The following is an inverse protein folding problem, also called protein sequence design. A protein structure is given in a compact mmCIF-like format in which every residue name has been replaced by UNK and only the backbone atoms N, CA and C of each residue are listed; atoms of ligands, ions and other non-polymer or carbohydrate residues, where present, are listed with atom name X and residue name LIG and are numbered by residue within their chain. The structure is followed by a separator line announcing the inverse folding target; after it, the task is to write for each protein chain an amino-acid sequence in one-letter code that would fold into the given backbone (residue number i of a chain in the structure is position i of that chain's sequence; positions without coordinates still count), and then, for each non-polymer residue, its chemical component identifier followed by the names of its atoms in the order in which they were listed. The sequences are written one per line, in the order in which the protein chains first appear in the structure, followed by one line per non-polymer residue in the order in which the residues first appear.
data_IF_801392904455
#
_entry.id   IF_801392904455
#
_cell.length_a   1.000
_cell.length_b   1.000
_cell.length_c   1.000
_cell.angle_alpha   90.00
_cell.angle_beta   90.00
_cell.angle_gamma   90.00
#
_symmetry.space_group_name_H-M   'P 1'
#
loop_
_entity.id
_entity.type
_entity.pdbx_description
1 polymer ?
#
# COMPACT_ATOMS: atom_id res chain seq x y z
N UNK A 1 6.84 6.01 -0.84
CA UNK A 1 6.24 7.10 0.01
C UNK A 1 5.65 8.24 -0.54
N UNK A 2 4.53 8.01 -0.98
CA UNK A 2 3.70 8.71 -1.03
C UNK A 2 2.70 9.08 0.05
N UNK A 3 2.70 8.28 0.58
CA UNK A 3 1.63 8.19 2.08
C UNK A 3 2.95 7.84 2.81
N UNK A 4 2.64 8.39 4.50
CA UNK A 4 3.55 8.41 4.98
C UNK A 4 2.76 7.32 6.39
N UNK A 5 3.57 6.44 6.92
CA UNK A 5 3.07 5.28 7.58
C UNK A 5 2.34 5.31 8.89
N UNK A 6 1.73 6.46 9.36
CA UNK A 6 0.19 6.92 10.13
C UNK A 6 -0.44 7.04 9.65
N UNK A 7 -0.49 7.28 8.00
CA UNK A 7 -1.95 7.85 7.90
C UNK A 7 -2.78 6.87 8.04
N UNK A 8 -4.30 7.45 8.50
CA UNK A 8 -5.11 6.20 8.98
C UNK A 8 -5.75 5.26 7.43
N UNK A 9 -5.31 5.23 6.42
CA UNK A 9 -5.77 4.75 5.40
C UNK A 9 -4.43 4.11 4.77
N UNK A 10 -3.35 4.22 5.54
CA UNK A 10 -2.37 3.69 5.42
C UNK A 10 -2.28 1.78 5.43
N UNK A 11 -2.00 1.09 4.99
CA UNK A 11 -2.34 -0.25 5.46
C UNK A 11 -0.78 -0.75 5.39
N UNK A 12 0.13 -0.68 4.58
CA UNK A 12 1.07 -0.90 4.07
C UNK A 12 1.66 -1.13 2.56
N UNK A 13 3.35 -1.66 2.47
CA UNK A 13 3.66 -1.69 1.26
C UNK A 13 3.41 -2.86 0.74
N UNK A 14 2.28 -2.84 -0.60
CA UNK A 14 2.50 -4.13 -1.14
C UNK A 14 4.12 -4.70 -2.57
N UNK A 15 3.81 -6.24 -3.06
CA UNK A 15 5.18 -6.57 -3.46
C UNK A 15 6.07 -7.49 -3.04
N UNK A 16 6.90 -7.52 -3.33
CA UNK A 16 8.11 -8.59 -3.08
C UNK A 16 9.24 -8.28 -1.31
N UNK A 17 9.37 -6.90 -1.94
CA UNK A 17 9.46 -5.80 -0.95
C UNK A 17 8.86 -4.97 0.02
N UNK A 18 7.22 -5.65 0.05
CA UNK A 18 6.19 -4.99 0.59
C UNK A 18 6.11 -6.06 1.84
N UNK A 19 4.90 -5.36 2.62
CA UNK A 19 4.95 -6.02 4.46
C UNK A 19 3.39 -7.32 3.66
N UNK A 20 3.00 -8.16 4.70
CA UNK A 20 1.79 -8.60 4.65
C UNK A 20 0.71 -8.03 4.98
N UNK A 21 0.40 -6.82 5.33
CA UNK A 21 -0.65 -6.41 5.16
C UNK A 21 -1.18 -5.62 4.67
N UNK A 22 0.08 -4.71 3.44
CA UNK A 22 -0.06 -4.27 1.97
C UNK A 22 -0.39 -5.44 1.02
N UNK A 23 0.39 -6.35 1.42
CA UNK A 23 0.03 -7.53 0.11
C UNK A 23 -1.71 -8.36 0.94
N UNK A 24 -1.64 -8.32 1.41
CA UNK A 24 -3.30 -8.83 1.90
C UNK A 24 -4.18 -8.33 1.27
N UNK A 25 -3.67 -6.90 1.70
CA UNK A 25 -5.04 -5.39 0.78
C UNK A 25 -5.19 -5.62 -0.22
N UNK A 26 -3.94 -5.69 -1.08
CA UNK A 26 -3.96 -5.81 -2.62
C UNK A 26 -4.88 -7.55 -3.23
N UNK A 27 -4.53 -8.20 -2.47
CA UNK A 27 -5.05 -9.55 -2.72
C UNK A 27 -6.42 -9.67 -2.25
N UNK A 28 -7.07 -9.17 -1.77
CA UNK A 28 -8.25 -9.72 -0.72
C UNK A 28 -9.22 -8.32 -1.20
N UNK A 29 -8.55 -7.09 -2.11
CA UNK A 29 -9.78 -5.87 -2.34
C UNK A 29 -10.72 -6.49 -3.64
N UNK A 30 -11.52 -5.28 -4.07
CA UNK A 30 -12.70 -6.23 -4.92
C UNK A 30 -12.13 -4.68 -5.95
N UNK A 31 -11.16 -3.47 -5.61
CA UNK A 31 -11.54 -2.77 -6.39
C UNK A 31 -9.22 -2.51 -6.49
N UNK A 32 -8.82 -2.19 -7.15
CA UNK A 32 -6.98 -1.92 -6.86
C UNK A 32 -7.34 -0.80 -8.27
N UNK A 33 -6.75 0.63 -7.75
CA UNK A 33 -6.47 1.74 -8.46
C UNK A 33 -4.61 1.67 -8.69
N UNK A 34 -3.67 1.49 -9.71
CA UNK A 34 -2.48 1.73 -9.67
C UNK A 34 -2.37 3.24 -10.41
N UNK A 35 -1.63 3.56 -9.82
CA UNK A 35 -1.01 5.47 -10.29
C UNK A 35 0.02 5.03 -10.57
N UNK A 36 0.71 5.48 -11.87
CA UNK A 36 1.84 5.90 -11.82
C UNK A 36 3.23 4.77 -11.22
N UNK A 37 2.72 3.06 -11.07
CA UNK A 37 3.82 2.25 -10.06
C UNK A 37 4.23 1.80 -11.17
N UNK A 38 3.88 1.50 -12.57
CA UNK A 38 4.50 0.58 -13.72
C UNK A 38 3.95 -1.25 -13.28
N UNK A 39 4.24 -1.43 -12.24
CA UNK A 39 3.50 -2.76 -11.79
C UNK A 39 4.44 -3.82 -11.85
N UNK A 40 5.74 -3.12 -11.66
CA UNK A 40 7.27 -4.34 -11.95
C UNK A 40 6.59 -5.66 -11.32
N UNK A 41 7.94 -6.49 -11.60
CA UNK A 41 7.85 -7.84 -10.73
C UNK A 41 7.87 -7.83 -9.33
N UNK A 42 8.91 -6.18 -9.07
CA UNK A 42 9.28 -6.29 -7.27
C UNK A 42 7.52 -5.84 -6.54
N UNK A 43 6.39 -5.78 -7.58
CA UNK A 43 5.08 -5.70 -6.73
C UNK A 43 4.17 -6.28 -7.42
N UNK A 44 4.25 -6.86 -8.44
CA UNK A 44 3.22 -8.15 -8.86
C UNK A 44 4.02 -9.46 -8.28
N UNK A 45 5.15 -9.65 -8.23
CA UNK A 45 5.95 -10.72 -7.92
C UNK A 45 6.12 -11.53 -9.34
N UNK A 46 6.61 -13.05 -9.25
CA UNK A 46 6.80 -13.98 -9.68
C UNK A 46 5.29 -14.67 -10.52
N UNK A 47 4.59 -14.98 -9.72
CA UNK A 47 3.44 -15.18 -9.76
C UNK A 47 2.12 -14.11 -10.01
N UNK A 48 2.33 -13.53 -10.95
CA UNK A 48 1.98 -12.35 -11.36
C UNK A 48 0.46 -12.62 -11.80
N UNK A 49 -0.05 -13.72 -12.61
CA UNK A 49 -1.40 -13.90 -12.78
C UNK A 49 -2.11 -14.27 -11.63
N UNK A 50 -2.30 -14.61 -10.41
CA UNK A 50 -2.38 -14.24 -8.66
C UNK A 50 -2.52 -12.83 -8.58
N UNK A 51 -1.85 -11.74 -8.76
CA UNK A 51 -1.97 -10.44 -8.05
C UNK A 51 -3.26 -10.11 -8.04
N UNK A 52 -3.79 -9.66 -7.23
CA UNK A 52 -5.18 -8.59 -7.18
C UNK A 52 -6.03 -9.37 -7.87
N UNK A 53 -6.63 -10.77 -7.52
CA UNK A 53 -7.16 -11.76 -8.06
C UNK A 53 -8.60 -11.98 -7.88
N UNK A 54 -9.23 -10.93 -6.74
CA UNK A 54 -10.62 -10.41 -7.06
C UNK A 54 -10.67 -9.68 -6.92
N UNK A 55 -9.85 -8.45 -7.49
CA UNK A 55 -10.29 -6.91 -7.33
C UNK A 55 -10.49 -6.67 -9.41
N UNK A 56 -11.09 -5.63 -9.42
CA UNK A 56 -11.69 -5.07 -10.39
C UNK A 56 -9.99 -4.07 -10.56
N UNK A 57 -9.36 -4.00 -12.08
CA UNK A 57 -7.70 -3.51 -11.60
C UNK A 57 -8.04 -2.34 -12.67
N UNK A 58 -7.87 -1.13 -12.19
CA UNK A 58 -7.62 -0.06 -12.94
C UNK A 58 -6.34 0.22 -12.92
N UNK A 59 -5.54 0.43 -14.13
CA UNK A 59 -3.86 0.98 -14.25
C UNK A 59 -3.69 2.06 -14.96
N UNK A 60 -3.40 3.12 -14.47
CA UNK A 60 -2.62 4.40 -14.68
C UNK A 60 -1.36 4.33 -15.12
N UNK A 61 -0.96 4.57 -16.16
CA UNK A 61 0.64 4.85 -16.85
C UNK A 61 0.76 6.35 -17.53
N UNK A 62 1.84 6.76 -17.58
CA UNK A 62 2.02 7.47 -18.72
C UNK A 62 2.64 7.00 -20.52
N UNK A 63 3.24 5.46 -20.17
CA UNK A 63 3.91 4.73 -20.65
C UNK A 63 2.65 3.74 -21.23
N UNK A 64 2.33 4.13 -22.65
CA UNK A 64 0.77 3.23 -23.06
C UNK A 64 1.93 1.90 -23.21
N UNK A 65 2.80 1.36 -23.55
CA UNK A 65 3.46 0.17 -23.28
C UNK A 65 2.72 -0.65 -22.54
N UNK A 66 3.01 0.13 -20.86
CA UNK A 66 3.01 -0.34 -19.70
C UNK A 66 1.64 -1.46 -19.26
N UNK A 67 0.70 -0.25 -20.15
CA UNK A 67 -0.82 -0.96 -20.38
C UNK A 67 -1.28 -1.91 -20.78
N UNK A 68 -0.56 -2.18 -21.77
CA UNK A 68 -0.23 -3.18 -22.92
C UNK A 68 0.17 -4.92 -22.22
N UNK A 69 1.38 -4.62 -21.22
CA UNK A 69 1.92 -5.54 -20.94
C UNK A 69 0.75 -7.01 -20.70
N UNK A 70 1.83 -8.13 -20.92
CA UNK A 70 0.71 -9.21 -20.61
C UNK A 70 1.01 -10.15 -19.13
N UNK A 71 1.93 -9.41 -18.14
CA UNK A 71 2.04 -9.95 -17.19
C UNK A 71 0.99 -9.40 -15.69
N UNK A 72 0.23 -8.14 -16.09
CA UNK A 72 -1.02 -8.05 -15.00
C UNK A 72 -2.41 -8.52 -16.15
N UNK A 73 -3.11 -8.42 -15.42
CA UNK A 73 -4.95 -8.23 -15.78
C UNK A 73 -5.11 -6.86 -15.29
N UNK A 74 -5.62 -6.35 -16.51
CA UNK A 74 -5.97 -4.87 -16.35
C UNK A 74 -7.15 -4.69 -17.23
N UNK A 75 -7.99 -4.45 -16.61
CA UNK A 75 -9.57 -3.99 -17.09
C UNK A 75 -9.88 -2.69 -17.18
N UNK A 76 -9.30 -1.65 -16.42
CA UNK A 76 -9.25 -0.52 -17.22
C UNK A 76 -8.30 -0.15 -17.43
N UNK A 77 -7.53 0.34 -18.27
CA UNK A 77 -6.44 1.37 -18.84
C UNK A 77 -6.86 2.71 -19.02
N UNK A 78 -6.07 3.49 -18.22
CA UNK A 78 -5.86 5.11 -18.41
C UNK A 78 -4.62 5.33 -19.02
N UNK A 79 -4.52 5.76 -19.94
CA UNK A 79 -3.21 6.31 -20.35
C UNK A 79 -2.79 8.05 -20.33
N UNK A 80 -3.19 7.94 -19.19
CA UNK A 80 -2.36 9.66 -18.57
C UNK A 80 -1.65 9.91 -17.75
N UNK A 81 -1.02 11.21 -17.71
CA UNK A 81 -0.29 11.69 -16.47
C UNK A 81 -0.89 11.61 -15.27
N UNK A 82 -0.14 11.20 -13.87
CA UNK A 82 -0.26 10.62 -12.45
C UNK A 82 -1.56 11.96 -12.10
N UNK A 83 -0.39 13.26 -12.33
CA UNK A 83 -1.37 14.51 -11.63
C UNK A 83 -2.18 14.56 -12.38
N UNK A 84 -2.30 14.89 -14.11
CA UNK A 84 -4.09 15.19 -14.76
C UNK A 84 -4.92 14.33 -14.13
N UNK A 85 -4.77 12.69 -13.83
CA UNK A 85 -5.72 11.99 -13.15
C UNK A 85 -6.38 12.16 -11.71
N UNK A 86 -5.35 12.40 -10.78
CA UNK A 86 -5.77 12.83 -9.58
C UNK A 86 -6.32 13.91 -9.27
N UNK A 87 -6.22 14.92 -10.43
CA UNK A 87 -6.82 16.27 -10.64
C UNK A 87 -8.09 15.92 -11.04
N UNK A 88 -8.60 15.22 -11.83
CA UNK A 88 -9.97 14.68 -12.69
C UNK A 88 -10.71 13.98 -11.25
N UNK A 89 -10.08 12.83 -11.09
CA UNK A 89 -10.52 12.38 -10.08
C UNK A 89 -11.11 12.94 -8.80
N UNK A 90 -10.13 13.69 -8.22
CA UNK A 90 -11.10 14.52 -7.53
C UNK A 90 -11.86 15.75 -7.13
N UNK A 91 -11.89 16.13 -8.81
CA UNK A 91 -12.99 17.24 -9.46
C UNK A 91 -14.57 16.40 -9.16
N UNK A 92 -14.06 15.05 -10.07
CA UNK A 92 -15.46 14.29 -9.75
C UNK A 92 -15.86 13.60 -8.52
N UNK A 93 -14.92 12.83 -7.45
CA UNK A 93 -15.40 12.72 -6.37
C UNK A 93 -16.44 13.95 -6.12
N UNK A 94 -15.78 14.56 -5.72
CA UNK A 94 -16.71 15.87 -5.30
C UNK A 94 -17.90 15.95 -5.98
N UNK A 95 -17.82 16.22 -7.00
CA UNK A 95 -19.45 16.34 -8.32
C UNK A 95 -20.37 15.08 -7.43
N UNK A 96 -19.59 13.69 -7.48
CA UNK A 96 -20.94 12.85 -7.16
C UNK A 96 -20.85 12.38 -5.84
N UNK A 97 -20.26 12.72 -4.82
CA UNK A 97 -20.69 12.76 -3.52
C UNK A 97 -21.55 14.04 -3.30
N UNK A 98 -21.60 15.15 -4.19
CA UNK A 98 -22.52 15.79 -4.26
C UNK A 98 -23.99 15.60 -4.68
N UNK A 99 -23.78 15.10 -6.14
CA UNK A 99 -24.76 14.38 -6.51
C UNK A 99 -25.48 14.03 -5.89
N UNK A 100 -25.20 12.50 -5.49
CA UNK A 100 -25.44 11.55 -4.93
C UNK A 100 -26.15 11.46 -2.87
N UNK A 101 -25.90 12.79 -2.42
CA UNK A 101 -26.28 13.09 -1.19
C UNK A 101 -27.50 12.58 -1.03
N UNK A 102 -28.66 12.59 -1.96
CA UNK A 102 -29.62 12.50 -1.61
C UNK A 102 -30.40 10.89 -1.87
N UNK A 103 -29.45 9.98 -2.59
CA UNK A 103 -29.53 8.58 -3.63
C UNK A 103 -28.82 7.76 -3.21
N UNK A 104 -27.64 8.03 -2.61
CA UNK A 104 -26.53 7.37 -2.22
C UNK A 104 -27.45 6.45 -0.42
N UNK A 105 -27.04 4.77 -1.10
CA UNK A 105 -27.50 3.87 -0.16
C UNK A 105 -27.47 4.46 1.14
N UNK A 106 -27.76 4.35 2.14
CA UNK A 106 -27.32 4.53 3.89
C UNK A 106 -26.36 4.09 3.90
N UNK A 107 -26.14 2.66 3.37
CA UNK A 107 -24.63 2.40 3.80
C UNK A 107 -23.35 2.89 2.92
N UNK A 108 -23.02 3.68 2.39
CA UNK A 108 -21.96 4.60 1.60
C UNK A 108 -22.48 6.09 2.51
N UNK A 109 -23.69 6.69 2.79
CA UNK A 109 -23.96 7.96 3.50
C UNK A 109 -23.46 8.19 4.46
N UNK A 110 -23.43 6.88 5.06
CA UNK A 110 -22.83 6.96 7.47
C UNK A 110 -21.30 6.68 6.89
N UNK A 111 -20.37 7.33 7.59
CA UNK A 111 -18.74 6.92 7.72
C UNK A 111 -19.21 5.84 8.91
N UNK A 112 -19.52 4.24 8.22
CA UNK A 112 -19.17 3.42 9.62
C UNK A 112 -20.45 2.60 9.08
N UNK A 113 -21.05 2.41 8.34
CA UNK A 113 -21.77 1.49 7.62
C UNK A 113 -21.14 0.27 7.12
N UNK A 114 -21.10 -0.91 7.84
CA UNK A 114 -20.05 -1.75 7.95
C UNK A 114 -20.09 -2.29 6.30
N UNK A 115 -19.39 -2.22 5.11
CA UNK A 115 -19.29 -3.40 3.97
C UNK A 115 -18.65 -4.24 4.93
N UNK A 116 -19.69 -5.42 5.01
CA UNK A 116 -19.56 -6.90 6.01
C UNK A 116 -18.43 -7.77 5.01
N UNK A 117 -17.40 -8.28 5.10
CA UNK A 117 -16.35 -8.92 4.25
C UNK A 117 -16.56 -10.32 4.64
N UNK A 118 -17.11 -11.36 3.82
CA UNK A 118 -17.36 -12.59 4.23
C UNK A 118 -16.21 -14.05 4.57
N UNK A 119 -14.84 -12.80 4.02
CA UNK A 119 -13.64 -13.72 3.96
C UNK A 119 -12.95 -14.40 5.18
N UNK A 120 -13.38 -15.62 5.41
CA UNK A 120 -12.82 -16.26 6.90
C UNK A 120 -13.81 -16.08 7.73
N UNK A 121 -14.10 -16.92 8.76
CA UNK A 121 -14.79 -16.96 10.04
C UNK A 121 -13.99 -15.76 11.23
N UNK A 122 -12.70 -15.60 10.73
CA UNK A 122 -12.32 -14.58 12.00
C UNK A 122 -12.46 -12.60 11.65
N UNK A 123 -13.15 -12.84 10.15
CA UNK A 123 -13.39 -11.62 9.86
C UNK A 123 -14.81 -11.10 9.68
N UNK A 124 -15.95 -11.82 10.11
CA UNK A 124 -17.46 -11.53 10.05
C UNK A 124 -17.16 -10.62 10.68
N UNK A 125 -18.30 -9.68 10.50
CA UNK A 125 -18.62 -8.31 10.88
C UNK A 125 -17.81 -6.97 11.24
N UNK A 126 -16.47 -7.35 10.43
CA UNK A 126 -15.20 -6.51 10.47
C UNK A 126 -15.46 -5.88 9.30
N UNK A 127 -15.11 -4.19 9.19
CA UNK A 127 -15.14 -2.97 8.21
C UNK A 127 -13.93 -3.84 7.16
N UNK A 128 -13.93 -3.52 6.22
CA UNK A 128 -12.32 -3.37 5.32
C UNK A 128 -11.14 -2.31 6.10
N UNK A 129 -11.96 -1.12 6.65
CA UNK A 129 -10.66 -0.31 7.66
C UNK A 129 -10.82 -0.96 8.72
N UNK A 130 -11.48 -1.66 9.35
CA UNK A 130 -11.00 -2.62 10.78
C UNK A 130 -10.05 -3.73 10.20
N UNK A 131 -10.28 -4.74 9.17
CA UNK A 131 -9.59 -5.77 9.19
C UNK A 131 -8.31 -5.53 8.38
N UNK A 132 -7.86 -4.35 7.43
CA UNK A 132 -6.88 -3.73 6.96
C UNK A 132 -6.15 -3.27 8.29
N UNK A 133 -6.47 -2.58 9.40
CA UNK A 133 -5.81 -2.31 10.77
C UNK A 133 -5.48 -3.25 11.74
N UNK A 134 -6.27 -4.64 12.04
CA UNK A 134 -5.91 -5.54 12.10
C UNK A 134 -4.92 -6.37 11.99
N UNK A 135 -4.85 -6.25 10.61
CA UNK A 135 -3.73 -7.22 9.60
C UNK A 135 -2.45 -6.35 10.15
N UNK A 136 -2.40 -5.03 10.05
CA UNK A 136 -1.50 -4.33 10.42
C UNK A 136 -0.57 -4.22 12.54
N UNK A 137 -1.77 -4.40 12.84
CA UNK A 137 -1.36 -5.05 13.76
C UNK A 137 -1.01 -6.08 14.58
N UNK A 138 -1.51 -7.25 13.66
CA UNK A 138 -1.01 -8.51 13.75
C UNK A 138 0.32 -8.86 13.16
N UNK A 139 0.58 -7.98 12.17
CA UNK A 139 1.77 -8.62 11.54
C UNK A 139 2.56 -7.63 11.05
N UNK A 140 3.46 -6.81 11.68
CA UNK A 140 4.34 -6.19 12.19
C UNK A 140 5.89 -6.64 11.18
N UNK A 141 5.98 -5.34 10.24
CA UNK A 141 7.56 -6.30 9.66
C UNK A 141 8.44 -5.80 11.06
N UNK A 142 8.77 -5.41 12.04
CA UNK A 142 9.71 -5.48 12.80
C UNK A 142 8.87 -5.95 14.48
N UNK A 143 9.18 -7.21 14.35
CA UNK A 143 9.09 -7.95 15.74
C UNK A 143 9.64 -8.03 16.99
N UNK A 144 9.10 -8.12 18.53
CA UNK A 144 9.64 -7.99 19.55
C UNK A 144 10.99 -8.79 19.56
N UNK A 145 11.26 -9.94 19.21
CA UNK A 145 11.97 -10.71 18.27
C UNK A 145 13.46 -10.14 18.05
N UNK A 146 13.33 -8.78 17.31
CA UNK A 146 14.11 -8.55 16.76
C UNK A 146 15.44 -7.65 17.02
N UNK A 147 13.93 -7.17 18.60
CA UNK A 147 15.24 -6.38 19.21
C UNK A 147 15.67 -7.13 20.37
N UNK A 148 15.11 -8.62 21.01
CA UNK A 148 15.50 -9.35 21.89
C UNK A 148 17.16 -10.35 21.10
N UNK A 149 18.04 -9.29 20.80
CA UNK A 149 19.22 -10.23 20.78
C UNK A 149 20.26 -10.14 22.03
N UNK A 150 20.99 -11.31 22.18
CA UNK A 150 22.22 -10.71 23.34
C UNK A 150 23.10 -10.35 23.18
N UNK A 151 23.29 -9.91 24.02
CA UNK A 151 25.29 -8.53 24.05
C UNK A 151 25.78 -8.87 23.11
N UNK A 152 26.27 -9.86 23.22
CA UNK A 152 27.37 -10.55 22.15
C UNK A 152 26.88 -10.54 21.35
N UNK A 153 25.68 -10.38 20.33
CA UNK A 153 25.25 -10.74 19.14
C UNK A 153 25.36 -9.49 18.38
N UNK A 154 25.40 -9.37 16.46
CA UNK A 154 25.08 -8.34 15.95
C UNK A 154 23.58 -7.96 15.47
N UNK A 155 23.61 -6.18 15.46
CA UNK A 155 22.17 -5.67 15.85
C UNK A 155 21.61 -6.41 14.71
N UNK A 156 19.83 -6.86 14.86
CA UNK A 156 19.24 -7.19 13.97
C UNK A 156 18.83 -6.03 13.04
N UNK A 157 18.89 -5.97 11.91
CA UNK A 157 18.84 -5.30 10.32
C UNK A 157 17.51 -4.35 10.59
N UNK A 158 16.48 -5.11 10.27
CA UNK A 158 15.30 -4.78 10.66
C UNK A 158 14.95 -3.85 12.11
N UNK A 159 15.58 -4.34 13.28
CA UNK A 159 14.97 -3.46 14.20
C UNK A 159 16.05 -2.25 14.26
N UNK A 160 17.49 -1.84 13.42
CA UNK A 160 18.28 -1.07 13.23
C UNK A 160 17.63 -0.17 12.46
N UNK A 161 17.25 -0.60 11.34
CA UNK A 161 16.35 0.14 10.23
C UNK A 161 15.16 1.38 11.23
N UNK A 162 14.52 0.53 11.71
CA UNK A 162 13.23 1.37 12.53
C UNK A 162 13.77 1.76 13.48
N UNK A 163 15.07 1.61 14.21
CA UNK A 163 15.30 2.71 15.44
C UNK A 163 15.90 3.94 14.98
N UNK A 164 16.74 3.30 13.48
CA UNK A 164 17.23 4.66 12.56
C UNK A 164 15.88 5.60 12.14
N UNK A 165 14.65 5.26 11.32
CA UNK A 165 14.23 5.85 10.82
C UNK A 165 12.94 6.48 12.09
N UNK A 166 12.48 6.29 12.75
CA UNK A 166 11.70 6.64 13.94
C UNK A 166 12.21 7.85 14.67
N UNK A 167 13.30 8.24 14.48
CA UNK A 167 14.44 9.21 15.27
C UNK A 167 14.19 10.27 14.19
N UNK A 168 14.53 9.93 12.91
CA UNK A 168 14.62 11.14 11.42
C UNK A 168 13.28 11.86 11.69
N UNK A 169 13.32 13.11 11.60
CA UNK A 169 11.95 14.26 11.24
C UNK A 169 11.79 14.08 10.11
N UNK A 170 10.44 14.82 10.28
CA UNK A 170 9.78 15.05 9.02
C UNK A 170 10.66 15.76 7.97
N UNK A 171 9.99 15.64 6.50
CA UNK A 171 11.12 16.25 5.56
C UNK A 171 12.02 15.87 5.18
N UNK A 172 12.49 14.80 5.97
CA UNK A 172 14.19 14.54 5.84
C UNK A 172 13.80 13.57 4.64
N UNK A 173 15.26 12.92 3.84
CA UNK A 173 15.49 12.51 2.29
C UNK A 173 16.20 11.74 3.18
N UNK A 174 16.23 10.33 3.07
CA UNK A 174 17.03 9.14 3.44
C UNK A 174 17.15 8.52 1.86
N UNK A 175 18.61 8.34 1.52
CA UNK A 175 19.29 7.71 0.34
C UNK A 175 19.86 6.66 0.79
N UNK A 176 19.40 5.31 0.42
CA UNK A 176 20.00 3.82 -0.02
C UNK A 176 20.55 3.45 -0.79
N UNK A 177 22.23 2.79 -0.78
CA UNK A 177 22.71 1.73 -2.06
C UNK A 177 21.63 0.54 -2.10
N UNK A 178 22.27 0.16 -3.07
CA UNK A 178 21.64 -1.77 -3.35
C UNK A 178 21.91 -2.80 -2.27
N UNK A 179 21.20 -3.65 -1.82
CA UNK A 179 21.33 -4.76 -1.58
C UNK A 179 20.65 -4.69 -0.05
N UNK A 180 21.00 -4.84 1.13
CA UNK A 180 20.08 -5.16 2.48
C UNK A 180 19.69 -3.56 2.62
N UNK A 181 20.42 -2.60 2.30
CA UNK A 181 19.45 -1.15 2.59
C UNK A 181 18.77 -1.32 2.39
N UNK A 182 18.71 -1.24 0.82
CA UNK A 182 17.48 -1.24 0.02
C UNK A 182 16.18 -1.97 0.24
N UNK A 183 16.44 -3.66 0.53
CA UNK A 183 15.48 -4.51 0.77
C UNK A 183 14.63 -4.08 2.46
N UNK A 184 15.44 -4.29 3.49
CA UNK A 184 15.23 -4.33 4.67
C UNK A 184 14.64 -2.59 4.80
N UNK A 185 15.13 -1.71 4.03
CA UNK A 185 14.75 -0.29 4.09
C UNK A 185 13.75 -0.43 3.58
N UNK A 186 13.40 -0.58 2.57
CA UNK A 186 11.99 -1.11 1.70
C UNK A 186 10.81 -1.51 2.71
N UNK A 187 11.11 -2.49 3.16
CA UNK A 187 10.32 -3.34 4.63
C UNK A 187 10.22 -2.60 5.32
N UNK A 188 11.23 -1.74 6.56
CA UNK A 188 11.25 -1.85 8.10
C UNK A 188 11.22 -0.68 8.31
N UNK A 189 11.74 0.73 7.24
CA UNK A 189 11.87 2.18 7.36
C UNK A 189 10.27 2.83 7.43
N UNK A 190 10.39 3.48 8.89
CA UNK A 190 8.97 4.43 9.13
C UNK A 190 9.04 5.37 8.38
N UNK A 191 8.04 5.67 7.26
CA UNK A 191 8.17 6.48 6.77
C UNK A 191 7.08 7.94 7.41
N UNK A 192 7.99 9.22 7.78
CA UNK A 192 6.57 10.29 8.20
C UNK A 192 6.78 11.00 7.10
N UNK A 193 5.16 12.14 7.59
CA UNK A 193 5.00 13.09 6.32
C UNK A 193 6.20 13.95 5.92
N UNK A 194 5.60 14.36 4.42
CA UNK A 194 7.03 15.03 3.86
C UNK A 194 8.31 13.92 4.05
N UNK A 195 8.39 13.17 4.24
CA UNK A 195 9.99 12.23 3.64
C UNK A 195 9.97 11.62 2.50
N UNK A 196 11.22 11.61 1.84
CA UNK A 196 11.65 10.71 0.76
C UNK A 196 12.34 9.57 1.02
N UNK A 197 12.25 8.30 0.57
CA UNK A 197 12.71 7.26 0.54
C UNK A 197 13.77 6.94 -0.68
N UNK A 198 14.58 7.25 -0.89
CA UNK A 198 15.45 7.11 -2.31
C UNK A 198 16.22 5.85 -2.20
N UNK A 199 16.14 4.46 -3.60
CA UNK A 199 16.77 3.62 -3.41
C UNK A 199 17.48 3.86 -4.95
N UNK A 200 18.75 3.41 -5.28
CA UNK A 200 19.14 3.24 -6.77
C UNK A 200 19.22 1.76 -7.11
N UNK A 201 18.12 1.14 -6.33
CA UNK A 201 17.66 -0.63 -7.44
C UNK A 201 17.18 -0.79 -8.62
#
# INVERSE_FOLDING_TARGET
DCIWDEHPLYVGRGGNMGDRPGNFAIQNSDLVLSIGSRLSIRQVGYNYKTWARAAYVIVNDIDEEELKKPSVHVDMPVHADAADLLAVLDQCLDQVLEAEKDTLPDSLSEPGKKQVFTYGEGLKGMTWNETCAMWKKKYPVVQKKHWEQGEDKAANVYAAVQAISSRLKEGQITVVGNGSACVVGGHAYEMKKGQRFISNS
#
